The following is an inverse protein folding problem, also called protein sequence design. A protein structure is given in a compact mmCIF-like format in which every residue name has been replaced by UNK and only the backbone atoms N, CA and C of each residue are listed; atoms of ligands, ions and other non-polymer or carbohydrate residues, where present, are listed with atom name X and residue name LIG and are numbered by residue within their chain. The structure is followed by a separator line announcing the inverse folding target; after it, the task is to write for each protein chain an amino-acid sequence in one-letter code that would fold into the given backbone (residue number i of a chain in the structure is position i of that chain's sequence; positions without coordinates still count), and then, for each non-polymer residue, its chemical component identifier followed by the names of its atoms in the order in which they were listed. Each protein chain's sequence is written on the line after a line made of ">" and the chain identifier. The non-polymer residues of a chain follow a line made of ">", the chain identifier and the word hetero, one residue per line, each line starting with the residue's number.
data_IF_887912576660
#
_entry.id   IF_887912576660
#
_cell.length_a   1.000
_cell.length_b   1.000
_cell.length_c   1.000
_cell.angle_alpha   90.00
_cell.angle_beta   90.00
_cell.angle_gamma   90.00
#
_symmetry.space_group_name_H-M   'P 1'
#
loop_
_entity.id
_entity.type
_entity.pdbx_description
1 polymer ?
#
# COMPACT_ATOMS: atom_id res chain seq x y z
N UNK A 1 -19.73 -28.33 -39.89
CA UNK A 1 -19.18 -26.98 -39.55
C UNK A 1 -19.04 -27.44 -37.99
N UNK A 2 -17.72 -26.97 -37.64
CA UNK A 2 -17.42 -27.13 -35.98
C UNK A 2 -17.66 -25.74 -35.34
N UNK A 3 -18.15 -25.49 -34.47
CA UNK A 3 -18.30 -24.34 -34.03
C UNK A 3 -16.75 -24.06 -33.08
N UNK A 4 -16.50 -23.29 -33.50
CA UNK A 4 -14.89 -22.56 -33.01
C UNK A 4 -15.44 -21.91 -31.71
N UNK A 5 -15.29 -22.30 -30.29
CA UNK A 5 -15.33 -21.58 -29.23
C UNK A 5 -14.35 -20.76 -29.03
N UNK A 6 -14.68 -19.23 -29.78
CA UNK A 6 -13.77 -18.36 -29.58
C UNK A 6 -13.25 -18.50 -27.82
N UNK A 7 -11.98 -19.21 -26.94
CA UNK A 7 -12.19 -18.60 -25.68
C UNK A 7 -11.34 -16.98 -25.78
N UNK A 8 -12.09 -16.57 -25.49
CA UNK A 8 -11.37 -14.94 -25.03
C UNK A 8 -10.46 -15.08 -23.99
N UNK A 9 -9.16 -14.97 -24.07
CA UNK A 9 -8.23 -15.38 -22.91
C UNK A 9 -9.05 -13.88 -21.58
N UNK A 10 -10.13 -14.54 -20.91
CA UNK A 10 -10.55 -13.54 -19.69
C UNK A 10 -9.13 -13.64 -18.52
N UNK A 11 -8.09 -14.04 -18.83
CA UNK A 11 -7.08 -14.23 -17.76
C UNK A 11 -6.04 -12.85 -17.62
N UNK A 12 -6.33 -11.61 -18.46
CA UNK A 12 -5.88 -10.63 -19.16
C UNK A 12 -6.79 -9.36 -18.06
N UNK A 13 -7.86 -9.95 -17.92
CA UNK A 13 -8.99 -8.92 -17.32
C UNK A 13 -9.01 -8.87 -15.80
N UNK A 14 -7.93 -9.75 -15.50
CA UNK A 14 -8.04 -10.68 -13.75
C UNK A 14 -6.23 -10.24 -13.20
N UNK A 15 -5.54 -9.85 -14.43
CA UNK A 15 -3.91 -9.33 -13.55
C UNK A 15 -3.98 -8.14 -13.23
N UNK A 16 -4.01 -7.74 -11.96
CA UNK A 16 -4.02 -6.33 -11.15
C UNK A 16 -2.45 -5.70 -11.31
N UNK A 17 -1.98 -6.61 -11.24
CA UNK A 17 -0.54 -6.59 -11.83
C UNK A 17 0.22 -7.20 -13.08
N UNK A 18 1.13 -5.66 -13.29
CA UNK A 18 1.60 -6.20 -14.90
C UNK A 18 3.42 -6.60 -14.96
N UNK A 19 3.18 -7.96 -14.51
CA UNK A 19 4.71 -8.50 -14.16
C UNK A 19 5.42 -8.36 -14.83
N UNK A 20 5.44 -8.21 -16.22
CA UNK A 20 6.58 -7.77 -17.18
C UNK A 20 6.57 -6.75 -17.20
N UNK A 21 6.26 -5.76 -17.35
CA UNK A 21 6.20 -4.20 -17.16
C UNK A 21 7.48 -3.97 -15.26
N UNK A 22 6.64 -4.72 -14.52
CA UNK A 22 7.58 -4.64 -13.02
C UNK A 22 8.96 -5.18 -13.33
N UNK A 23 9.30 -5.97 -14.09
CA UNK A 23 10.63 -6.89 -14.54
C UNK A 23 11.27 -5.62 -15.09
N UNK A 24 10.87 -5.14 -15.82
CA UNK A 24 11.36 -4.23 -17.31
C UNK A 24 12.10 -2.70 -15.93
N UNK A 25 10.71 -2.40 -14.86
CA UNK A 25 11.51 -0.97 -14.31
C UNK A 25 12.27 -1.59 -13.70
N UNK A 26 12.26 -3.03 -12.88
CA UNK A 26 13.05 -3.24 -11.99
C UNK A 26 14.18 -3.17 -11.34
N UNK A 27 15.08 -3.12 -12.49
CA UNK A 27 16.53 -2.47 -12.65
C UNK A 27 16.88 -0.55 -12.49
N UNK A 28 15.90 -0.33 -13.24
CA UNK A 28 16.17 1.54 -13.21
C UNK A 28 15.70 1.86 -11.37
N UNK A 29 14.13 1.62 -10.97
CA UNK A 29 14.15 1.64 -9.49
C UNK A 29 14.84 0.97 -8.29
N UNK A 30 15.77 -0.02 -8.84
CA UNK A 30 17.00 -0.76 -8.15
C UNK A 30 17.90 0.49 -7.78
N UNK A 31 18.13 1.54 -8.69
CA UNK A 31 19.08 2.61 -8.70
C UNK A 31 18.79 3.56 -8.08
N UNK A 32 17.13 3.85 -8.03
CA UNK A 32 16.66 5.24 -7.35
C UNK A 32 16.43 4.80 -5.90
N UNK A 33 15.93 3.07 -5.60
CA UNK A 33 15.85 2.85 -4.02
C UNK A 33 17.24 2.82 -3.17
N UNK A 34 18.01 2.49 -4.02
CA UNK A 34 20.15 2.41 -3.69
C UNK A 34 20.04 4.15 -3.45
N UNK A 35 19.73 5.24 -4.27
CA UNK A 35 20.25 6.70 -4.25
C UNK A 35 19.38 7.00 -3.08
N UNK A 36 17.75 6.73 -2.91
CA UNK A 36 17.60 7.73 -2.27
C UNK A 36 17.87 8.06 -0.77
N UNK A 37 17.69 9.26 -0.22
CA UNK A 37 18.26 10.33 0.71
C UNK A 37 16.89 10.34 2.07
N UNK A 38 16.53 10.87 3.30
CA UNK A 38 18.40 10.23 4.17
C UNK A 38 17.69 8.79 4.23
N UNK A 39 16.91 8.04 3.53
CA UNK A 39 16.72 6.56 4.21
C UNK A 39 16.18 6.03 2.78
N UNK A 40 16.27 4.81 2.75
CA UNK A 40 15.92 3.96 1.18
C UNK A 40 14.37 3.96 1.16
N UNK A 41 13.91 4.46 0.30
CA UNK A 41 12.64 4.58 -0.13
C UNK A 41 12.47 4.40 -1.94
N UNK A 42 11.06 4.64 -2.17
CA UNK A 42 10.86 4.48 -3.78
C UNK A 42 9.31 4.95 -3.51
N UNK A 43 8.90 5.65 -4.58
CA UNK A 43 7.53 6.24 -5.04
C UNK A 43 7.74 5.94 -6.60
N UNK A 44 6.29 5.09 -6.96
CA UNK A 44 6.23 4.61 -8.10
C UNK A 44 4.71 5.32 -8.51
N UNK A 45 4.84 6.00 -9.44
CA UNK A 45 3.01 6.68 -9.93
C UNK A 45 3.04 5.56 -10.84
N UNK A 46 1.93 5.65 -11.29
CA UNK A 46 0.70 4.87 -12.30
C UNK A 46 1.43 3.47 -11.84
N UNK A 47 1.81 2.72 -10.75
CA UNK A 47 2.11 1.57 -10.52
C UNK A 47 0.65 0.27 -10.90
N UNK A 48 -0.30 0.40 -10.71
CA UNK A 48 -1.35 -0.64 -11.58
C UNK A 48 -1.61 0.29 -12.74
N UNK A 49 -2.39 -0.88 -13.98
CA UNK A 49 -3.13 -0.42 -14.68
C UNK A 49 -4.19 0.61 -14.28
N UNK A 50 -4.36 1.71 -15.89
CA UNK A 50 -5.50 2.40 -15.57
C UNK A 50 -7.07 1.70 -15.26
N UNK A 51 -7.59 0.76 -16.09
CA UNK A 51 -8.21 0.43 -15.82
C UNK A 51 -8.62 -0.88 -14.22
N UNK A 52 -7.28 -1.06 -13.77
CA UNK A 52 -7.12 -1.86 -12.54
C UNK A 52 -7.51 -0.82 -11.23
N UNK A 53 -6.94 0.33 -11.62
CA UNK A 53 -7.48 1.70 -10.32
C UNK A 53 -8.61 1.53 -10.60
N UNK A 54 -9.40 2.09 -11.38
CA UNK A 54 -10.70 2.95 -11.95
C UNK A 54 -11.84 1.37 -11.01
N UNK A 55 -11.63 0.44 -11.24
CA UNK A 55 -12.45 -0.87 -10.71
C UNK A 55 -12.04 -1.15 -9.48
N UNK A 56 -11.22 -0.81 -8.65
CA UNK A 56 -11.23 -0.73 -7.19
C UNK A 56 -11.45 0.38 -6.66
N UNK A 57 -11.35 1.56 -7.24
CA UNK A 57 -11.56 2.81 -7.23
C UNK A 57 -13.55 2.62 -7.05
N UNK A 58 -14.33 2.10 -7.79
CA UNK A 58 -14.92 2.17 -7.43
C UNK A 58 -15.86 1.28 -6.75
N UNK A 59 -15.11 0.19 -6.25
CA UNK A 59 -15.67 -0.79 -5.04
C UNK A 59 -14.82 -0.74 -4.00
N UNK A 60 -14.19 0.24 -3.40
CA UNK A 60 -13.74 0.94 -2.32
C UNK A 60 -14.44 0.45 -1.16
N UNK A 61 -14.52 -0.30 0.15
CA UNK A 61 -15.36 0.13 0.65
C UNK A 61 -16.31 1.34 1.49
N UNK A 62 -17.00 1.50 1.74
CA UNK A 62 -17.63 2.47 2.54
C UNK A 62 -17.18 2.84 4.03
N UNK A 63 -17.12 3.63 4.48
CA UNK A 63 -17.02 4.24 5.74
C UNK A 63 -17.41 2.73 7.24
N UNK A 64 -18.93 2.39 6.38
CA UNK A 64 -19.84 2.20 7.02
C UNK A 64 -19.59 0.46 6.82
N UNK A 65 -18.77 -0.17 5.85
CA UNK A 65 -19.02 -1.55 5.80
C UNK A 65 -17.82 -2.16 6.55
N UNK A 66 -18.48 -3.38 6.98
CA UNK A 66 -18.10 -4.62 8.16
C UNK A 66 -16.48 -4.78 7.86
N UNK A 67 -15.71 -4.60 7.03
CA UNK A 67 -14.47 -4.53 7.02
C UNK A 67 -13.58 -3.69 8.35
N UNK A 68 -13.86 -2.92 8.19
CA UNK A 68 -13.09 -2.25 9.02
C UNK A 68 -13.64 -2.45 10.68
N UNK A 69 -12.41 -2.16 11.15
CA UNK A 69 -12.34 -2.19 12.80
C UNK A 69 -13.32 -0.53 13.38
N UNK A 70 -13.55 -0.74 14.13
CA UNK A 70 -14.27 0.50 15.18
C UNK A 70 -13.32 1.19 15.49
N UNK A 71 -12.57 2.35 15.37
CA UNK A 71 -11.33 3.34 15.06
C UNK A 71 -11.29 3.84 16.87
N UNK A 72 -12.73 4.12 16.83
CA UNK A 72 -13.00 4.42 18.62
C UNK A 72 -12.29 3.95 19.64
N UNK A 73 -12.45 2.62 19.39
CA UNK A 73 -11.81 1.58 20.29
C UNK A 73 -10.41 1.42 20.24
N UNK A 74 -9.53 2.20 19.26
CA UNK A 74 -8.67 2.14 18.81
C UNK A 74 -7.81 3.17 19.38
N UNK A 75 -6.14 3.38 19.14
CA UNK A 75 -5.51 4.50 19.89
C UNK A 75 -5.97 5.93 19.43
N UNK A 76 -5.86 6.97 20.07
CA UNK A 76 -6.10 7.86 20.11
C UNK A 76 -4.92 8.71 19.11
N UNK A 77 -3.87 8.38 19.02
CA UNK A 77 -3.27 8.69 17.69
C UNK A 77 -3.82 8.44 16.70
N UNK A 78 -4.87 7.89 16.38
CA UNK A 78 -5.31 7.25 15.15
C UNK A 78 -6.89 7.47 14.89
N UNK A 79 -6.90 8.73 14.86
CA UNK A 79 -8.37 9.09 15.22
C UNK A 79 -8.89 9.42 13.61
N UNK A 80 -10.17 8.89 13.60
CA UNK A 80 -10.64 8.80 12.02
C UNK A 80 -9.73 7.51 11.05
N UNK A 81 -9.11 7.23 11.21
CA UNK A 81 -8.26 5.90 10.67
C UNK A 81 -8.61 4.40 10.68
N UNK A 82 -9.42 4.16 9.89
CA UNK A 82 -9.79 2.67 9.43
C UNK A 82 -8.88 1.60 9.07
N UNK A 83 -9.07 0.48 9.54
CA UNK A 83 -8.02 -0.42 8.77
C UNK A 83 -8.79 -1.77 9.43
N UNK A 84 -8.84 -2.54 8.17
CA UNK A 84 -9.25 -4.09 8.57
C UNK A 84 -8.94 -4.97 9.29
N UNK A 85 -7.06 -4.49 10.01
CA UNK A 85 -6.94 -5.18 11.26
C UNK A 85 -5.77 -6.66 10.93
N UNK A 86 -6.84 -7.07 10.08
CA UNK A 86 -6.32 -8.18 9.81
C UNK A 86 -6.83 -9.32 8.76
N UNK A 87 -6.51 -10.15 7.86
CA UNK A 87 -7.39 -10.82 7.10
C UNK A 87 -8.86 -11.50 7.22
N UNK A 88 -9.12 -11.65 8.47
CA UNK A 88 -10.21 -12.34 9.12
C UNK A 88 -11.64 -11.51 8.48
N UNK A 89 -11.50 -10.85 8.36
CA UNK A 89 -13.12 -10.16 7.42
C UNK A 89 -12.61 -9.77 6.16
N UNK A 90 -11.58 -10.03 5.26
CA UNK A 90 -11.54 -10.55 3.60
C UNK A 90 -12.66 -11.15 3.20
N UNK A 91 -13.39 -11.93 3.33
CA UNK A 91 -13.89 -12.26 2.82
C UNK A 91 -15.40 -11.09 2.63
N UNK A 92 -15.65 -10.16 3.41
CA UNK A 92 -17.01 -9.07 3.05
C UNK A 92 -16.50 -8.38 1.96
N UNK A 93 -14.68 -8.59 1.54
CA UNK A 93 -14.88 -7.44 0.68
C UNK A 93 -15.10 -7.90 -0.66
N UNK A 94 -15.15 -6.93 -1.94
CA UNK A 94 -15.53 -7.04 -3.47
C UNK A 94 -13.98 -8.15 -3.73
N UNK A 95 -14.07 -8.44 -4.77
CA UNK A 95 -13.16 -10.09 -5.29
C UNK A 95 -12.09 -9.32 -5.64
N UNK A 96 -12.43 -8.27 -5.93
CA UNK A 96 -11.37 -7.54 -7.27
C UNK A 96 -10.20 -7.02 -5.65
N UNK A 97 -10.53 -6.71 -4.57
CA UNK A 97 -9.50 -6.40 -3.28
C UNK A 97 -8.52 -7.60 -2.77
N UNK A 98 -9.82 -8.67 -2.69
CA UNK A 98 -8.77 -10.25 -2.54
C UNK A 98 -8.12 -10.93 -3.68
N UNK A 99 -8.61 -10.76 -4.83
CA UNK A 99 -6.92 -10.96 -5.66
C UNK A 99 -6.42 -10.00 -5.62
N UNK A 100 -6.58 -8.80 -5.24
CA UNK A 100 -5.17 -7.22 -5.26
C UNK A 100 -4.29 -8.19 -3.97
N UNK A 101 -4.76 -8.39 -3.04
CA UNK A 101 -4.38 -8.65 -1.81
C UNK A 101 -3.66 -10.05 -1.91
N UNK A 102 -3.98 -10.58 -2.28
CA UNK A 102 -3.41 -12.52 -3.12
C UNK A 102 -2.19 -12.21 -4.05
N UNK A 103 -2.19 -11.07 -5.39
CA UNK A 103 -0.95 -10.80 -5.92
C UNK A 103 0.03 -9.85 -5.94
N UNK A 104 -0.37 -9.47 -4.35
CA UNK A 104 0.76 -8.35 -3.81
C UNK A 104 1.24 -9.44 -2.22
N UNK A 105 0.90 -10.48 -2.26
CA UNK A 105 1.61 -11.83 -1.78
C UNK A 105 2.14 -12.58 -2.66
N UNK A 106 2.24 -12.73 -3.71
CA UNK A 106 2.38 -13.74 -4.56
C UNK A 106 4.12 -13.43 -5.22
N UNK A 107 4.32 -14.63 -5.50
CA UNK A 107 5.79 -14.80 -5.76
C UNK A 107 6.76 -13.75 -6.90
N UNK A 108 5.47 -13.62 -8.15
CA UNK A 108 6.10 -12.62 -8.59
C UNK A 108 6.49 -11.05 -8.05
N UNK A 109 5.38 -10.54 -7.46
CA UNK A 109 5.52 -9.34 -6.80
C UNK A 109 6.60 -9.17 -5.82
N UNK A 110 6.92 -10.77 -4.73
CA UNK A 110 7.98 -11.02 -4.16
C UNK A 110 9.33 -10.73 -5.12
N UNK A 111 9.41 -11.41 -6.07
CA UNK A 111 10.33 -11.01 -6.55
C UNK A 111 10.84 -9.91 -7.25
N UNK A 112 9.59 -9.14 -7.48
CA UNK A 112 9.93 -7.78 -7.44
C UNK A 112 10.61 -6.90 -6.80
N UNK A 113 9.73 -7.19 -5.64
CA UNK A 113 10.43 -6.22 -4.26
C UNK A 113 11.93 -6.30 -3.93
N UNK A 114 12.16 -7.97 -4.57
CA UNK A 114 13.58 -8.28 -3.50
C UNK A 114 14.18 -7.90 -4.94
N UNK A 115 14.41 -7.70 -6.24
CA UNK A 115 15.34 -7.06 -7.12
C UNK A 115 15.19 -5.64 -7.01
N UNK A 116 14.55 -4.69 -6.73
CA UNK A 116 14.50 -3.83 -6.68
C UNK A 116 15.06 -3.14 -5.22
N UNK A 117 14.80 -3.84 -3.80
CA UNK A 117 15.36 -3.28 -2.82
C UNK A 117 16.88 -4.10 -2.23
N UNK A 118 16.55 -5.27 -2.87
CA UNK A 118 18.22 -6.18 -2.84
C UNK A 118 17.94 -7.15 -1.88
N UNK A 119 16.72 -6.76 -0.85
CA UNK A 119 16.11 -8.01 0.30
C UNK A 119 16.16 -9.63 -0.20
N UNK A 120 17.20 -10.51 0.25
CA UNK A 120 16.85 -11.64 -0.54
C UNK A 120 15.88 -12.31 0.55
N UNK A 121 15.23 -13.39 -0.24
CA UNK A 121 14.23 -14.44 1.02
C UNK A 121 12.71 -13.49 1.66
N UNK A 122 12.39 -12.97 0.88
CA UNK A 122 11.20 -12.24 1.35
C UNK A 122 10.25 -13.03 0.93
N UNK A 123 9.05 -13.68 2.84
CA UNK A 123 8.33 -14.00 3.16
C UNK A 123 7.07 -13.49 2.73
N UNK A 124 5.89 -13.64 2.14
CA UNK A 124 4.70 -13.02 2.61
C UNK A 124 3.79 -12.72 3.81
N UNK A 125 3.17 -11.69 4.12
CA UNK A 125 1.96 -11.25 4.55
C UNK A 125 0.60 -12.20 5.04
N UNK A 126 0.48 -13.48 5.02
CA UNK A 126 -0.60 -13.50 4.74
C UNK A 126 -1.87 -13.58 5.90
N UNK A 127 -1.23 -12.69 6.50
CA UNK A 127 -2.25 -12.43 7.79
C UNK A 127 -2.47 -11.28 8.28
N UNK A 128 -1.66 -10.34 7.37
CA UNK A 128 -2.22 -8.80 6.79
C UNK A 128 -2.10 -8.04 8.32
N UNK A 129 -1.66 -8.76 9.42
CA UNK A 129 -1.72 -8.07 10.94
C UNK A 129 -1.06 -6.70 10.85
N UNK A 130 -2.11 -5.76 11.21
CA UNK A 130 -2.15 -4.36 11.11
C UNK A 130 -1.77 -3.92 9.59
N UNK A 131 -1.87 -4.56 8.73
CA UNK A 131 -1.90 -3.98 7.24
C UNK A 131 -3.43 -4.52 6.37
N UNK A 132 -3.11 -4.72 5.21
CA UNK A 132 -4.47 -4.72 4.02
C UNK A 132 -4.62 -3.67 3.96
N UNK A 133 -6.09 -3.44 3.99
CA UNK A 133 -7.24 -2.14 4.16
C UNK A 133 -7.09 -1.20 4.89
N UNK A 134 -6.87 0.50 4.68
CA UNK A 134 -6.79 1.09 5.47
C UNK A 134 -7.50 2.11 4.34
N UNK A 135 -8.41 3.23 5.06
CA UNK A 135 -9.03 4.66 4.76
C UNK A 135 -8.83 5.60 6.26
N UNK A 136 -8.53 6.52 5.72
CA UNK A 136 -8.49 8.03 7.00
C UNK A 136 -9.61 9.08 6.37
N UNK A 137 -10.94 9.17 7.42
CA UNK A 137 -11.85 9.98 6.99
C UNK A 137 -11.41 11.42 6.90
N UNK A 138 -12.36 12.43 6.89
CA UNK A 138 -12.60 13.74 7.21
C UNK A 138 -11.95 13.92 8.49
N UNK A 139 -10.87 15.23 8.93
CA UNK A 139 -10.29 15.52 10.52
C UNK A 139 -9.66 14.36 10.70
N UNK A 140 -9.29 12.97 10.26
CA UNK A 140 -8.47 11.78 10.54
C UNK A 140 -6.90 12.17 10.70
N UNK A 141 -6.15 11.46 11.86
CA UNK A 141 -5.06 11.45 11.40
C UNK A 141 -4.13 9.76 11.97
N UNK A 142 -2.85 9.90 11.21
CA UNK A 142 -2.33 8.40 12.13
C UNK A 142 -0.88 9.29 12.12
N UNK A 143 -0.63 9.41 13.65
CA UNK A 143 0.21 10.55 14.11
C UNK A 143 1.51 9.79 13.87
N UNK A 144 2.79 10.43 13.98
CA UNK A 144 4.25 10.05 13.52
C UNK A 144 4.40 8.92 14.15
N UNK A 145 4.69 7.76 13.71
CA UNK A 145 4.54 6.67 14.48
C UNK A 145 6.11 5.77 13.61
N UNK A 146 6.81 5.33 14.42
CA UNK A 146 7.81 4.05 13.90
C UNK A 146 6.92 2.58 13.27
N UNK A 147 6.62 2.05 12.43
CA UNK A 147 5.90 1.16 12.60
C UNK A 147 6.57 -0.23 13.58
N UNK A 148 5.90 -1.12 13.68
CA UNK A 148 6.33 -2.56 14.55
C UNK A 148 7.16 -3.11 13.68
N UNK A 149 8.58 -3.46 14.22
CA UNK A 149 8.86 -4.15 12.78
C UNK A 149 9.04 -5.79 13.48
N UNK A 150 8.50 -6.35 14.47
CA UNK A 150 8.87 -7.79 15.22
C UNK A 150 6.85 -8.30 14.78
N UNK A 151 7.14 -9.22 14.28
CA UNK A 151 5.75 -10.04 14.31
C UNK A 151 5.35 -11.06 15.50
N UNK A 152 4.63 -10.91 16.14
CA UNK A 152 5.06 -11.80 17.13
C UNK A 152 4.26 -13.20 16.87
N UNK A 153 3.16 -13.22 16.35
CA UNK A 153 2.67 -14.35 15.57
C UNK A 153 3.63 -15.30 14.73
N UNK A 154 4.45 -15.03 13.91
CA UNK A 154 5.14 -15.78 13.67
C UNK A 154 6.70 -15.61 13.54
N UNK A 155 7.49 -14.76 14.80
CA UNK A 155 8.61 -14.56 15.07
C UNK A 155 9.18 -14.11 14.26
N UNK A 156 8.79 -13.65 13.45
CA UNK A 156 9.66 -12.73 12.17
C UNK A 156 9.94 -11.19 11.83
N UNK A 157 10.34 -10.92 11.55
CA UNK A 157 10.87 -9.34 11.39
C UNK A 157 10.23 -8.73 10.11
N UNK A 158 9.43 -7.81 10.13
CA UNK A 158 8.42 -7.31 9.27
C UNK A 158 9.94 -6.20 8.50
N UNK A 159 10.08 -6.62 6.77
CA UNK A 159 11.32 -6.16 6.00
C UNK A 159 10.82 -4.54 5.10
N UNK A 160 9.86 -4.75 4.55
CA UNK A 160 8.97 -3.89 4.20
C UNK A 160 7.65 -3.01 4.29
N UNK A 161 7.37 -2.07 4.31
CA UNK A 161 6.39 -1.26 4.33
C UNK A 161 5.95 -1.39 2.94
N UNK A 162 4.87 -1.54 1.92
CA UNK A 162 4.27 -1.49 1.13
C UNK A 162 2.72 -0.65 1.17
N UNK A 163 2.58 0.88 0.56
CA UNK A 163 1.62 1.20 0.29
C UNK A 163 1.13 1.72 -0.91
N UNK A 164 -0.66 1.59 -1.18
CA UNK A 164 -1.03 1.79 -2.71
C UNK A 164 -1.95 2.57 -2.18
N UNK A 165 -2.42 3.65 -2.74
CA UNK A 165 -3.00 4.83 -2.59
C UNK A 165 -3.88 4.57 -3.77
N UNK A 166 -5.39 4.81 -3.92
CA UNK A 166 -6.14 4.60 -4.63
C UNK A 166 -7.08 6.14 -4.13
N UNK A 167 -6.52 7.05 -3.80
CA UNK A 167 -7.53 8.34 -3.67
C UNK A 167 -7.82 8.93 -5.14
N UNK A 168 -8.42 8.82 -5.37
CA UNK A 168 -9.57 9.67 -6.96
C UNK A 168 -9.57 11.03 -6.44
N UNK A 169 -8.78 12.21 -7.55
CA UNK A 169 -9.29 13.57 -7.35
C UNK A 169 -8.84 14.37 -6.02
N UNK A 170 -7.75 13.90 -6.05
CA UNK A 170 -6.93 14.26 -4.22
C UNK A 170 -7.26 16.19 -4.55
N UNK A 171 -7.11 16.61 -3.88
CA UNK A 171 -6.74 18.22 -3.84
C UNK A 171 -5.51 18.22 -2.42
N UNK A 172 -4.57 19.44 -2.60
CA UNK A 172 -4.08 19.82 -1.55
C UNK A 172 -4.35 20.40 -0.44
N UNK A 173 -5.78 21.07 -0.46
CA UNK A 173 -6.93 21.20 0.73
C UNK A 173 -7.31 20.13 1.33
N UNK A 174 -6.67 18.75 1.09
CA UNK A 174 -7.76 17.43 1.82
C UNK A 174 -6.30 16.85 2.82
N UNK A 175 -5.00 17.27 2.73
CA UNK A 175 -4.39 16.98 3.33
C UNK A 175 -3.99 15.84 3.35
N UNK A 176 -3.74 14.60 3.62
CA UNK A 176 -3.75 13.37 3.80
C UNK A 176 -2.27 12.79 3.15
N UNK A 177 -1.62 13.40 3.28
CA UNK A 177 -0.02 13.10 2.73
C UNK A 177 0.72 12.36 3.75
N UNK A 178 1.33 11.12 3.33
CA UNK A 178 2.56 10.93 3.81
C UNK A 178 4.06 11.50 4.13
N UNK A 179 3.98 11.26 5.39
CA UNK A 179 5.03 12.74 5.82
C UNK A 179 5.95 11.46 6.27
N UNK A 180 7.18 11.74 5.40
CA UNK A 180 8.61 11.03 6.08
C UNK A 180 9.23 11.74 6.68
N UNK A 181 9.71 11.60 7.86
CA UNK A 181 10.62 12.48 8.94
C UNK A 181 12.00 11.89 9.59
N UNK A 182 12.60 12.81 9.65
CA UNK A 182 14.06 12.12 10.20
C UNK A 182 14.02 11.83 11.42
N UNK A 183 13.55 12.33 12.22
CA UNK A 183 13.50 11.49 14.12
C UNK A 183 12.20 12.09 14.10
N UNK A 184 12.34 11.71 16.04
CA UNK A 184 10.72 12.23 16.54
C UNK A 184 10.79 13.84 16.43
N UNK A 185 9.80 14.64 16.87
CA UNK A 185 9.83 15.95 16.77
C UNK A 185 10.30 16.46 18.04
N UNK A 186 10.15 15.33 19.38
CA UNK A 186 10.85 15.76 20.75
C UNK A 186 12.06 15.87 20.72
N UNK A 187 12.74 15.05 19.56
CA UNK A 187 14.59 15.15 19.52
C UNK A 187 14.71 16.00 18.00
N UNK A 188 13.69 16.75 17.60
CA UNK A 188 14.13 17.87 16.97
C UNK A 188 13.92 17.16 15.49
N UNK A 189 13.38 16.39 15.14
CA UNK A 189 12.97 15.47 13.79
C UNK A 189 12.49 16.31 13.42
N UNK A 190 12.52 16.54 11.50
CA UNK A 190 11.62 17.04 11.19
C UNK A 190 11.03 16.26 9.92
N UNK A 191 10.19 16.80 9.18
CA UNK A 191 9.41 15.77 7.76
C UNK A 191 10.26 17.01 6.52
N UNK A 192 11.67 15.99 6.08
CA UNK A 192 12.24 15.91 4.87
C UNK A 192 11.28 15.84 3.45
N UNK A 193 10.53 14.93 3.53
CA UNK A 193 10.11 14.76 2.54
C UNK A 193 8.30 14.50 2.32
N UNK A 194 7.29 15.95 2.35
CA UNK A 194 5.86 15.34 2.07
C UNK A 194 5.41 14.85 0.39
N UNK A 195 4.79 13.43 0.85
CA UNK A 195 4.41 12.88 -0.56
C UNK A 195 2.60 12.81 -0.37
N UNK A 196 1.97 13.42 -1.74
CA UNK A 196 0.91 13.52 -1.49
C UNK A 196 0.33 12.44 -2.08
N UNK A 197 -1.18 11.58 -1.66
CA UNK A 197 -1.55 10.37 -1.70
C UNK A 197 -2.24 10.29 -3.73
N UNK A 198 -1.92 11.62 -4.25
CA UNK A 198 -2.17 11.73 -5.39
C UNK A 198 -2.44 10.43 -6.55
N UNK A 199 -3.44 9.95 -6.84
CA UNK A 199 -3.81 9.43 -8.01
C UNK A 199 -4.69 10.01 -8.72
N UNK A 200 -4.37 10.37 -9.79
CA UNK A 200 -5.35 10.59 -10.66
C UNK A 200 -6.85 9.35 -11.15
N UNK A 201 -7.61 9.50 -11.51
CA UNK A 201 -8.44 8.50 -12.06
C UNK A 201 -7.79 8.06 -12.98
N UNK A 202 -7.45 6.31 -12.67
CA UNK A 202 -6.73 5.68 -13.93
C UNK A 202 -5.29 5.67 -13.15
N UNK A 203 -4.68 6.49 -12.06
CA UNK A 203 -3.12 6.72 -11.84
C UNK A 203 -2.99 5.97 -10.20
N UNK A 204 -2.58 5.66 -10.01
CA UNK A 204 -1.85 4.56 -8.13
C UNK A 204 -0.77 5.08 -8.22
N UNK A 205 -0.46 5.45 -7.08
CA UNK A 205 0.92 5.83 -6.36
C UNK A 205 1.37 4.42 -5.13
N UNK A 206 2.03 4.17 -5.19
CA UNK A 206 2.68 3.20 -4.65
C UNK A 206 3.87 2.93 -4.36
N UNK A 207 4.42 3.02 -2.87
CA UNK A 207 5.41 3.28 -1.99
C UNK A 207 6.04 2.37 -1.20
N UNK A 208 7.58 2.29 -1.18
CA UNK A 208 8.33 1.44 -0.39
C UNK A 208 8.91 2.21 0.74
N UNK A 209 8.82 1.49 2.02
CA UNK A 209 9.69 1.56 2.85
C UNK A 209 10.28 0.84 3.51
N UNK A 210 11.51 0.56 4.04
CA UNK A 210 12.05 -0.44 4.81
C UNK A 210 11.63 -0.51 6.45
N UNK A 211 11.16 -0.81 7.52
CA UNK A 211 10.69 -0.74 8.59
C UNK A 211 12.04 -0.11 9.76
N UNK A 212 12.91 -0.32 9.59
CA UNK A 212 14.18 0.60 10.24
C UNK A 212 14.09 2.08 10.68
N UNK A 213 13.04 2.12 11.92
CA UNK A 213 13.36 3.44 12.23
C UNK A 213 12.78 4.71 11.57
N UNK A 214 11.33 4.22 11.06
CA UNK A 214 10.61 5.36 9.89
C UNK A 214 10.01 5.65 10.63
N UNK A 215 9.62 7.19 10.58
CA UNK A 215 8.37 8.16 10.92
C UNK A 215 7.62 8.74 9.86
N UNK A 216 6.45 7.64 9.82
CA UNK A 216 5.45 8.40 9.37
C UNK A 216 3.95 8.98 9.79
N UNK A 217 3.45 9.77 9.26
CA UNK A 217 2.45 10.79 9.39
C UNK A 217 1.14 10.62 8.49
N UNK A 218 0.12 10.70 8.65
CA UNK A 218 -1.41 11.04 7.40
C UNK A 218 -2.12 12.21 8.08
N UNK A 219 -2.22 13.42 8.13
CA UNK A 219 -3.49 14.14 8.36
C UNK A 219 -4.02 14.55 7.25
N UNK A 220 -5.58 14.40 6.77
CA UNK A 220 -6.51 14.71 6.76
C UNK A 220 -6.99 16.21 7.30
N UNK A 221 -7.58 16.96 6.52
CA UNK A 221 -8.07 18.32 6.66
C UNK A 221 -9.72 17.89 7.13
#
# INVERSE_FOLDING_TARGET
>A
MPFEEQFEDDSDEKALLDVERLGNLAPGLALEWARSKPFRHLIIDDFLAPFAVRRMQERFPPPEHPVWLDWRKRSPNQYGKQGAGDDTRFDTLDPVFRDGLEQFNDQPFLNFLQSVTGIPALLPDAHFTGGGMHQILAGGILDIHTDFNFYDRLKLYRRLNVLLYLTSEWQPAYGGSLELWTDAPSRGGHCFQDIPPESRVGLSRFTIIPLNLRRVRTTTI
#
